data_IF_937824486576
#
_entry.id   IF_937824486576
#
_cell.length_a   1.000
_cell.length_b   1.000
_cell.length_c   1.000
_cell.angle_alpha   90.00
_cell.angle_beta   90.00
_cell.angle_gamma   90.00
#
_symmetry.space_group_name_H-M   'P 1'
#
loop_
_entity.id
_entity.type
_entity.pdbx_description
1 polymer ?
#
# COMPACT_ATOMS: atom_id res chain seq x y z
N UNK A 1 -27.74 -31.85 15.61
CA UNK A 1 -27.72 -30.90 14.52
C UNK A 1 -26.38 -30.19 14.71
N UNK A 2 -25.42 -30.38 13.82
CA UNK A 2 -24.25 -29.64 13.87
C UNK A 2 -24.89 -28.02 13.23
N UNK A 3 -24.65 -27.39 14.17
CA UNK A 3 -24.62 -25.43 13.79
C UNK A 3 -23.74 -25.48 12.90
N UNK A 4 -23.98 -25.31 11.67
CA UNK A 4 -22.92 -25.19 10.82
C UNK A 4 -22.69 -23.57 10.62
N UNK A 5 -21.59 -23.26 10.77
CA UNK A 5 -21.23 -22.11 10.97
C UNK A 5 -21.71 -21.22 9.90
N UNK A 6 -22.39 -20.38 9.86
CA UNK A 6 -22.33 -19.57 7.95
C UNK A 6 -21.27 -19.17 7.59
N UNK A 7 -20.41 -18.95 8.29
CA UNK A 7 -19.08 -18.00 7.55
C UNK A 7 -18.63 -19.60 7.40
N UNK A 8 -18.73 -20.70 7.83
CA UNK A 8 -17.85 -21.90 7.24
C UNK A 8 -18.35 -22.60 6.28
N UNK A 9 -19.98 -22.28 5.83
CA UNK A 9 -20.54 -22.65 5.38
C UNK A 9 -19.92 -21.80 3.94
N UNK A 10 -20.51 -20.02 4.15
CA UNK A 10 -19.90 -19.50 2.70
C UNK A 10 -18.30 -19.41 2.66
N UNK A 11 -17.33 -19.81 3.70
CA UNK A 11 -16.07 -20.16 3.27
C UNK A 11 -15.89 -21.47 1.88
N UNK A 12 -16.60 -22.26 2.39
CA UNK A 12 -16.86 -23.62 1.68
C UNK A 12 -17.09 -23.30 -0.24
N UNK A 13 -18.29 -22.41 -0.12
CA UNK A 13 -19.09 -22.00 -1.45
C UNK A 13 -17.55 -21.24 -1.98
N UNK A 14 -17.40 -20.35 -1.63
CA UNK A 14 -16.16 -19.20 -1.78
C UNK A 14 -15.20 -20.36 -2.82
N UNK A 15 -14.26 -20.93 -1.78
CA UNK A 15 -13.48 -22.11 -2.42
C UNK A 15 -13.86 -22.84 -3.30
N UNK A 16 -15.37 -22.56 -3.57
CA UNK A 16 -15.67 -23.78 -5.02
C UNK A 16 -15.77 -22.73 -6.13
N UNK A 17 -15.96 -21.41 -5.88
CA UNK A 17 -16.13 -20.57 -6.84
C UNK A 17 -15.15 -20.25 -7.21
N UNK A 18 -14.39 -19.78 -6.45
CA UNK A 18 -12.67 -19.32 -6.56
C UNK A 18 -11.43 -20.15 -6.30
N UNK A 19 -10.35 -19.50 -7.28
CA UNK A 19 -9.34 -20.05 -7.31
C UNK A 19 -8.32 -19.86 -5.95
N UNK A 20 -7.43 -20.36 -5.38
CA UNK A 20 -6.37 -20.61 -4.22
C UNK A 20 -5.67 -18.99 -4.90
N UNK A 21 -4.58 -18.62 -6.05
CA UNK A 21 -4.48 -17.54 -6.15
C UNK A 21 -5.36 -16.27 -6.44
N UNK A 22 -6.32 -16.36 -6.69
CA UNK A 22 -7.82 -15.22 -6.76
C UNK A 22 -8.08 -14.92 -5.34
N UNK A 23 -8.46 -16.04 -4.66
CA UNK A 23 -8.87 -15.72 -2.59
C UNK A 23 -8.22 -16.78 -2.07
N UNK A 24 -7.63 -15.84 -0.89
CA UNK A 24 -6.83 -16.98 -0.13
C UNK A 24 -8.15 -16.83 1.32
N UNK A 25 -8.52 -18.03 1.96
CA UNK A 25 -9.12 -17.80 3.10
C UNK A 25 -8.44 -18.58 4.16
N UNK A 26 -7.91 -17.64 5.49
CA UNK A 26 -7.30 -18.60 6.71
C UNK A 26 -7.85 -18.95 7.42
N UNK A 27 -7.65 -19.95 8.34
CA UNK A 27 -8.76 -20.49 9.84
C UNK A 27 -9.43 -19.39 10.56
N UNK A 28 -8.18 -17.92 10.26
CA UNK A 28 -9.30 -16.87 11.24
C UNK A 28 -10.23 -16.31 10.62
N UNK A 29 -10.66 -16.73 9.42
CA UNK A 29 -11.74 -16.25 8.47
C UNK A 29 -11.19 -14.61 8.34
N UNK A 30 -9.98 -15.17 7.96
CA UNK A 30 -9.21 -13.42 7.23
C UNK A 30 -9.80 -14.24 5.85
N UNK A 31 -10.32 -13.39 4.77
CA UNK A 31 -10.14 -13.51 3.07
C UNK A 31 -9.02 -12.54 2.66
N UNK A 32 -8.34 -13.08 1.95
CA UNK A 32 -7.32 -12.09 1.01
C UNK A 32 -8.07 -12.32 -0.51
N UNK A 33 -8.70 -11.18 -0.78
CA UNK A 33 -9.08 -11.27 -2.53
C UNK A 33 -8.05 -10.10 -3.35
N UNK A 34 -7.40 -10.86 -4.43
CA UNK A 34 -6.73 -9.76 -5.15
C UNK A 34 -7.65 -9.67 -6.73
N UNK A 35 -7.70 -8.37 -6.47
CA UNK A 35 -7.97 -8.07 -8.15
C UNK A 35 -7.44 -7.49 -9.20
N UNK A 36 -7.21 -8.36 -10.26
CA UNK A 36 -6.72 -7.35 -11.24
C UNK A 36 -5.29 -8.80 -11.50
N UNK A 37 -4.43 -8.23 -12.90
CA UNK A 37 -3.99 -9.06 -13.27
C UNK A 37 -2.30 -9.21 -12.40
N UNK A 38 -1.67 -9.74 -12.53
CA UNK A 38 -0.25 -10.14 -11.63
C UNK A 38 0.52 -9.37 -12.18
N UNK A 39 0.94 -8.22 -11.83
CA UNK A 39 2.04 -7.48 -11.96
C UNK A 39 2.02 -5.96 -12.85
N UNK A 40 1.09 -5.82 -13.08
CA UNK A 40 0.20 -4.66 -13.48
C UNK A 40 0.06 -3.69 -12.04
N UNK A 41 0.20 -2.53 -12.39
CA UNK A 41 0.33 -1.22 -11.69
C UNK A 41 -1.47 -0.63 -10.92
N UNK A 42 -2.20 -1.61 -11.84
CA UNK A 42 -3.76 -1.91 -11.67
C UNK A 42 -4.10 -2.63 -10.39
N UNK A 43 -3.68 -3.77 -10.28
CA UNK A 43 -3.61 -4.86 -9.05
C UNK A 43 -3.36 -4.78 -8.05
N UNK A 44 -4.67 -5.14 -7.09
CA UNK A 44 -4.87 -4.57 -5.42
C UNK A 44 -5.38 -5.90 -4.84
N UNK A 45 -4.79 -6.01 -3.33
CA UNK A 45 -5.18 -6.81 -2.21
C UNK A 45 -6.45 -6.17 -1.70
N UNK A 46 -7.35 -6.79 -1.43
CA UNK A 46 -8.75 -6.18 -0.35
C UNK A 46 -8.72 -7.60 0.57
N UNK A 47 -8.57 -6.94 2.05
CA UNK A 47 -8.88 -7.57 3.11
C UNK A 47 -9.74 -7.93 3.48
N UNK A 48 -10.76 -8.99 4.12
CA UNK A 48 -12.29 -8.98 4.61
C UNK A 48 -11.83 -9.81 5.86
N UNK A 49 -12.30 -9.23 7.13
CA UNK A 49 -12.47 -10.08 8.20
C UNK A 49 -13.77 -10.30 8.34
N UNK A 50 -14.40 -11.31 8.91
CA UNK A 50 -15.44 -11.97 9.54
C UNK A 50 -15.52 -11.80 10.82
N UNK A 51 -16.06 -11.30 11.49
CA UNK A 51 -16.09 -11.27 13.23
C UNK A 51 -17.00 -12.35 13.31
N UNK A 52 -17.19 -12.19 14.91
CA UNK A 52 -17.89 -13.02 15.58
C UNK A 52 -19.11 -12.63 15.53
N UNK A 53 -20.30 -13.24 14.68
CA UNK A 53 -21.85 -13.15 14.31
C UNK A 53 -21.59 -12.50 12.97
N UNK A 54 -20.71 -12.57 12.31
CA UNK A 54 -21.02 -12.44 10.66
C UNK A 54 -22.40 -13.59 10.21
N UNK A 55 -23.19 -13.35 9.40
CA UNK A 55 -23.64 -12.16 8.90
C UNK A 55 -24.23 -10.98 9.19
N UNK A 56 -24.86 -11.15 10.36
CA UNK A 56 -25.59 -10.15 10.99
C UNK A 56 -24.66 -9.11 11.33
N UNK A 57 -23.28 -9.21 11.55
CA UNK A 57 -22.17 -7.96 11.80
C UNK A 57 -21.33 -7.85 10.31
N UNK A 58 -21.58 -6.48 10.39
CA UNK A 58 -20.45 -5.97 8.93
C UNK A 58 -18.89 -6.80 8.74
N UNK A 59 -18.59 -7.43 8.14
CA UNK A 59 -17.11 -7.47 7.83
C UNK A 59 -16.23 -6.09 8.03
N UNK A 60 -15.26 -6.37 8.57
CA UNK A 60 -13.67 -5.68 8.93
C UNK A 60 -13.54 -5.80 7.20
N UNK A 61 -13.24 -4.58 6.73
CA UNK A 61 -13.12 -4.63 4.82
C UNK A 61 -11.60 -3.47 5.22
N UNK A 62 -10.46 -4.22 4.56
CA UNK A 62 -9.09 -3.56 4.72
C UNK A 62 -8.35 -3.22 3.61
N UNK A 63 -7.77 -2.44 3.01
CA UNK A 63 -6.66 -2.18 1.81
C UNK A 63 -5.04 -2.01 2.32
N UNK A 64 -4.52 -2.41 3.51
CA UNK A 64 -3.60 -1.89 4.05
C UNK A 64 -2.64 -3.20 3.91
N UNK A 65 -2.88 -4.05 2.83
CA UNK A 65 -1.66 -5.06 2.34
C UNK A 65 -0.57 -4.19 1.77
N UNK A 66 0.83 -4.77 1.82
CA UNK A 66 2.30 -4.24 1.44
C UNK A 66 1.85 -4.30 -0.40
N UNK A 67 1.32 -4.65 -0.62
CA UNK A 67 0.68 -5.34 -2.48
C UNK A 67 0.50 -4.22 -2.76
N UNK A 68 -0.55 -3.11 -2.36
CA UNK A 68 -1.24 -1.91 -2.21
C UNK A 68 -0.47 -0.98 -1.66
N UNK A 69 1.05 -0.68 -2.03
CA UNK A 69 1.55 0.35 -1.69
C UNK A 69 1.36 1.31 -2.71
N UNK A 70 1.42 1.08 -3.74
CA UNK A 70 1.24 1.64 -5.40
C UNK A 70 -0.50 3.00 -5.46
N UNK A 71 -1.16 2.47 -4.58
CA UNK A 71 -1.94 2.93 -4.27
C UNK A 71 -2.28 4.06 -3.44
N UNK A 72 -2.57 5.34 -3.99
CA UNK A 72 -2.83 6.67 -3.12
C UNK A 72 -4.02 6.44 -1.94
N UNK A 73 -3.71 6.25 -0.66
CA UNK A 73 -4.61 6.65 0.17
C UNK A 73 -5.92 6.90 -0.08
N UNK A 74 -5.93 8.26 -0.69
CA UNK A 74 -7.58 8.47 -0.75
C UNK A 74 -8.49 7.43 -1.82
N UNK A 75 -7.48 6.82 -3.09
CA UNK A 75 -8.77 5.93 -3.33
C UNK A 75 -8.94 4.48 -2.37
N UNK A 76 -8.20 3.99 -1.75
CA UNK A 76 -7.99 3.05 -0.82
C UNK A 76 -9.23 3.59 0.11
N UNK A 77 -9.31 4.45 1.20
CA UNK A 77 -10.18 4.99 1.68
C UNK A 77 -11.54 4.94 0.75
N UNK A 78 -11.35 5.31 -0.86
CA UNK A 78 -12.89 5.33 -1.35
C UNK A 78 -13.07 3.95 -1.82
N UNK A 79 -12.26 3.04 -1.86
CA UNK A 79 -12.93 1.66 -2.36
C UNK A 79 -13.40 1.19 -0.96
N UNK A 80 -12.37 0.82 0.16
CA UNK A 80 -13.58 0.41 1.48
C UNK A 80 -14.65 1.40 1.80
N UNK A 81 -14.80 2.61 1.64
CA UNK A 81 -15.93 3.35 1.88
C UNK A 81 -17.24 2.41 1.27
N UNK A 82 -16.96 2.13 -0.62
CA UNK A 82 -17.83 2.23 -0.87
C UNK A 82 -17.88 0.48 -0.47
N UNK A 83 -17.46 -0.18 -0.39
CA UNK A 83 -17.79 -1.50 0.03
C UNK A 83 -18.21 -1.57 1.64
N UNK A 84 -17.48 -0.97 2.08
CA UNK A 84 -18.82 -0.99 3.54
C UNK A 84 -20.35 -0.65 3.44
N UNK A 85 -20.28 0.51 2.13
CA UNK A 85 -21.69 0.58 2.30
C UNK A 85 -22.51 -0.27 1.56
N UNK A 86 -21.83 -1.28 0.51
CA UNK A 86 -22.37 -2.62 -0.17
C UNK A 86 -22.99 -3.37 0.81
N UNK A 87 -21.98 -3.71 1.94
CA UNK A 87 -22.08 -4.67 2.96
C UNK A 87 -23.34 -4.50 4.33
N UNK A 88 -23.20 -2.92 4.23
CA UNK A 88 -24.26 -2.39 5.13
C UNK A 88 -25.72 -2.69 4.61
N UNK A 89 -25.77 -2.97 2.83
CA UNK A 89 -27.20 -2.83 2.35
C UNK A 89 -27.51 -4.16 2.39
N UNK A 90 -26.71 -5.34 2.35
CA UNK A 90 -26.74 -6.60 2.13
C UNK A 90 -26.67 -7.46 3.90
N UNK A 91 -26.75 -7.02 5.05
CA UNK A 91 -26.64 -7.30 6.23
C UNK A 91 -27.86 -8.31 6.18
N UNK A 92 -27.03 -9.83 7.05
CA UNK A 92 -27.93 -10.81 7.34
C UNK A 92 -27.66 -12.34 5.99
N UNK A 93 -27.52 -11.71 5.30
CA UNK A 93 -26.79 -12.97 4.32
C UNK A 93 -25.21 -12.75 4.09
N UNK A 94 -24.61 -14.00 3.16
CA UNK A 94 -23.09 -14.01 2.38
C UNK A 94 -22.81 -12.79 2.29
N UNK A 95 -21.64 -11.91 2.02
CA UNK A 95 -21.68 -10.97 1.48
C UNK A 95 -20.40 -10.95 0.85
N UNK A 96 -19.87 -11.90 0.88
CA UNK A 96 -18.23 -11.75 -0.11
C UNK A 96 -18.36 -11.81 -0.85
N UNK A 97 -19.21 -12.72 -2.01
CA UNK A 97 -19.55 -12.62 -3.24
C UNK A 97 -19.81 -11.80 -3.91
N UNK A 98 -21.00 -11.30 -3.65
CA UNK A 98 -20.96 -9.58 -4.11
C UNK A 98 -20.13 -8.43 -3.96
N UNK A 99 -19.32 -8.66 -3.00
CA UNK A 99 -17.80 -8.09 -2.77
C UNK A 99 -17.17 -7.72 -3.91
N UNK A 100 -17.20 -9.00 -3.99
CA UNK A 100 -15.80 -9.46 -4.78
C UNK A 100 -16.29 -8.91 -6.42
N UNK A 101 -17.87 -8.80 -6.47
CA UNK A 101 -18.47 -8.95 -7.71
C UNK A 101 -18.78 -7.26 -8.13
N UNK A 102 -18.73 -6.84 -6.98
CA UNK A 102 -18.63 -5.48 -7.02
C UNK A 102 -17.21 -4.70 -7.35
N UNK A 103 -15.89 -5.17 -6.75
CA UNK A 103 -14.72 -5.15 -6.92
C UNK A 103 -14.52 -5.13 -8.53
N UNK A 104 -15.17 -6.61 -8.94
CA UNK A 104 -14.25 -6.54 -10.60
C UNK A 104 -15.64 -5.45 -11.53
N UNK A 105 -16.60 -4.96 -10.95
CA UNK A 105 -17.34 -4.52 -12.08
C UNK A 105 -16.47 -3.28 -11.50
N UNK A 106 -16.56 -2.47 -10.65
CA UNK A 106 -15.61 -0.91 -10.24
C UNK A 106 -14.24 -1.30 -10.49
N UNK A 107 -13.20 -2.18 -11.09
CA UNK A 107 -12.17 -2.53 -11.04
C UNK A 107 -11.45 -1.28 -12.25
N UNK A 108 -12.43 -1.30 -13.22
CA UNK A 108 -11.45 0.23 -14.13
C UNK A 108 -11.75 1.63 -13.60
N UNK A 109 -12.93 1.42 -12.83
CA UNK A 109 -13.08 3.33 -12.51
C UNK A 109 -12.24 3.07 -10.90
N UNK A 110 -11.42 2.04 -10.71
CA UNK A 110 -10.93 2.31 -9.35
C UNK A 110 -9.43 2.68 -9.92
N UNK A 111 -8.97 1.58 -10.92
CA UNK A 111 -7.67 1.70 -11.75
C UNK A 111 -7.28 3.27 -12.78
N UNK A 112 -8.33 3.58 -13.03
CA UNK A 112 -8.41 5.53 -13.72
C UNK A 112 -8.05 6.19 -12.84
N UNK A 113 -8.87 5.71 -11.51
CA UNK A 113 -7.98 7.08 -10.80
C UNK A 113 -6.54 7.07 -10.24
N UNK A 114 -6.34 5.74 -9.80
CA UNK A 114 -4.74 5.16 -9.82
C UNK A 114 -4.01 6.30 -10.60
N UNK A 115 -4.11 6.84 -11.59
CA UNK A 115 -3.03 7.21 -12.50
C UNK A 115 -3.05 9.03 -12.77
N UNK A 116 -4.27 9.22 -12.23
CA UNK A 116 -4.80 10.75 -12.52
C UNK A 116 -3.35 11.30 -11.38
N UNK A 117 -3.60 10.77 -10.27
CA UNK A 117 -2.52 11.23 -8.76
C UNK A 117 -1.14 10.91 -9.34
N UNK A 118 -1.11 10.02 -9.62
CA UNK A 118 0.45 10.25 -10.70
C UNK A 118 1.24 11.46 -11.15
N UNK A 119 0.22 12.23 -11.45
CA UNK A 119 0.58 13.41 -12.44
C UNK A 119 0.70 14.64 -11.74
N UNK A 120 0.57 14.49 -9.99
CA UNK A 120 0.81 15.77 -8.89
C UNK A 120 2.04 15.48 -7.95
N UNK A 121 2.95 14.34 -8.09
CA UNK A 121 3.87 13.93 -7.12
C UNK A 121 5.42 14.44 -7.54
N UNK A 122 5.34 15.79 -8.61
CA UNK A 122 6.60 16.44 -8.85
C UNK A 122 6.11 17.79 -9.05
N UNK A 123 5.24 18.72 -8.18
CA UNK A 123 5.71 20.00 -8.16
C UNK A 123 4.89 20.54 -7.19
N UNK A 124 5.67 20.99 -6.34
CA UNK A 124 5.51 22.46 -5.67
C UNK A 124 4.61 22.18 -4.01
N UNK A 125 5.44 22.40 -3.11
CA UNK A 125 4.98 22.75 -1.61
C UNK A 125 4.58 24.40 -2.05
N UNK A 126 3.81 24.59 -2.55
CA UNK A 126 3.41 26.30 -2.38
C UNK A 126 2.02 26.33 -1.91
N UNK A 127 2.49 27.12 -0.34
CA UNK A 127 0.96 27.55 0.24
C UNK A 127 0.79 28.92 -0.55
N UNK A 128 -0.67 29.28 -0.24
CA UNK A 128 -1.06 30.51 -0.21
C UNK A 128 -2.46 30.71 0.93
N UNK A 129 -1.78 30.89 2.31
CA UNK A 129 -2.87 32.38 2.24
C UNK A 129 -2.07 33.07 3.74
N UNK A 130 -1.72 34.50 3.49
CA UNK A 130 -1.31 35.21 3.81
C UNK A 130 -2.31 35.95 5.49
N UNK A 131 -1.79 35.89 6.57
CA UNK A 131 -2.00 37.46 7.61
C UNK A 131 -0.69 37.59 8.06
N UNK A 132 -0.71 39.39 8.39
CA UNK A 132 0.99 39.78 8.33
C UNK A 132 1.41 39.88 9.99
N UNK A 133 1.98 39.75 10.30
CA UNK A 133 2.85 40.50 11.24
C UNK A 133 4.88 40.14 11.51
N UNK A 134 5.33 40.69 11.15
CA UNK A 134 6.19 41.81 11.97
C UNK A 134 7.89 40.83 11.88
N UNK A 135 8.70 41.48 11.11
CA UNK A 135 10.23 41.32 10.90
C UNK A 135 11.09 39.89 11.65
N UNK A 136 11.34 39.21 11.07
CA UNK A 136 12.82 38.49 11.23
C UNK A 136 13.25 38.33 10.30
N UNK A 137 14.49 38.77 9.89
CA UNK A 137 15.56 38.69 8.73
C UNK A 137 16.10 37.36 9.07
N UNK A 138 15.64 36.30 8.19
CA UNK A 138 16.01 35.03 7.80
C UNK A 138 16.96 34.88 6.49
N UNK A 139 17.85 34.80 6.50
CA UNK A 139 18.57 34.58 5.78
C UNK A 139 18.63 33.04 4.97
N UNK A 140 17.78 33.42 4.06
CA UNK A 140 17.48 32.55 2.74
C UNK A 140 18.73 31.45 2.33
N UNK A 141 19.39 30.55 2.61
CA UNK A 141 20.33 29.67 2.31
C UNK A 141 19.88 29.94 1.00
N UNK A 142 21.16 30.37 0.23
CA UNK A 142 21.09 29.67 -1.21
C UNK A 142 20.67 28.48 -1.84
N UNK A 143 19.69 28.30 -2.62
CA UNK A 143 19.40 27.15 -3.06
C UNK A 143 20.55 26.35 -4.02
N UNK A 144 21.06 25.71 -3.23
CA UNK A 144 22.73 25.47 -4.50
C UNK A 144 21.96 24.64 -5.44
N UNK A 145 22.14 24.98 -6.81
CA UNK A 145 22.12 23.99 -7.50
C UNK A 145 22.37 22.26 -8.03
N UNK A 146 22.07 21.72 -8.62
CA UNK A 146 22.47 20.38 -8.59
C UNK A 146 23.56 19.82 -8.85
N UNK A 147 24.25 21.14 -9.41
CA UNK A 147 25.92 20.94 -9.85
C UNK A 147 27.09 21.49 -8.86
N UNK A 148 26.13 22.00 -7.85
CA UNK A 148 26.78 22.45 -6.83
C UNK A 148 26.88 21.64 -5.26
N UNK A 149 25.27 20.89 -5.35
CA UNK A 149 25.46 19.46 -4.70
C UNK A 149 26.20 18.66 -4.33
N UNK A 150 26.70 18.35 -6.07
CA UNK A 150 27.58 17.26 -6.22
C UNK A 150 28.99 17.67 -6.32
N UNK A 151 29.51 18.97 -6.66
CA UNK A 151 30.96 19.22 -5.99
C UNK A 151 31.07 18.98 -4.29
N UNK A 152 30.11 19.42 -3.82
CA UNK A 152 30.16 19.32 -1.57
C UNK A 152 30.06 17.96 -1.61
N UNK A 153 29.69 17.16 -2.33
CA UNK A 153 29.66 15.07 -2.30
C UNK A 153 31.01 14.83 -2.64
N UNK A 154 31.37 15.29 -3.81
CA UNK A 154 33.06 15.12 -4.40
C UNK A 154 34.32 15.64 -3.72
N UNK A 155 33.83 16.49 -2.86
CA UNK A 155 35.05 17.19 -1.64
C UNK A 155 35.74 15.90 -0.98
N UNK A 156 36.41 15.42 -1.16
CA UNK A 156 37.25 14.67 -0.58
C UNK A 156 37.83 15.45 1.13
N UNK A 157 37.69 14.83 1.95
CA UNK A 157 38.22 15.11 3.40
C UNK A 157 40.11 15.55 3.03
N UNK A 158 40.57 16.46 4.14
CA UNK A 158 41.64 16.89 3.96
C UNK A 158 42.89 15.82 3.75
N UNK A 159 42.60 14.44 4.17
CA UNK A 159 43.56 12.80 4.03
C UNK A 159 43.47 12.61 2.59
N UNK A 160 42.38 13.51 1.49
CA UNK A 160 42.59 12.42 -0.17
C UNK A 160 41.97 11.02 0.16
N UNK A 161 41.60 10.52 1.29
CA UNK A 161 41.28 8.93 1.72
C UNK A 161 39.22 8.99 1.59
N UNK A 162 39.06 8.26 0.76
CA UNK A 162 37.65 7.90 0.67
C UNK A 162 37.03 7.41 1.56
N UNK A 163 36.08 7.95 2.25
CA UNK A 163 35.59 6.79 3.41
C UNK A 163 35.14 5.76 3.36
N UNK A 164 35.13 4.38 4.33
CA UNK A 164 34.86 3.44 4.63
C UNK A 164 33.37 3.07 3.95
N UNK A 165 32.93 2.51 2.79
CA UNK A 165 32.00 2.61 2.22
C UNK A 165 32.04 3.02 1.44
N UNK A 166 32.46 3.83 0.46
CA UNK A 166 32.40 4.59 -0.86
C UNK A 166 32.60 3.35 -2.17
N UNK A 167 33.53 2.69 -1.72
CA UNK A 167 33.02 1.83 -2.58
C UNK A 167 32.85 0.68 -2.11
N UNK A 168 31.41 -0.18 -3.00
CA UNK A 168 30.71 -1.97 -2.54
C UNK A 168 31.82 -2.67 -2.47
N UNK A 169 32.79 -2.38 -3.19
CA UNK A 169 33.58 -3.84 -3.81
C UNK A 169 34.74 -3.72 -2.32
N UNK A 170 35.02 -2.61 -1.97
CA UNK A 170 36.03 -2.39 -0.63
C UNK A 170 35.42 -3.12 0.52
N UNK A 171 33.84 -2.97 0.68
CA UNK A 171 33.04 -3.76 2.13
C UNK A 171 33.10 -4.85 1.57
N UNK A 172 33.04 -5.63 0.50
CA UNK A 172 32.81 -6.86 0.34
C UNK A 172 34.13 -7.79 0.78
N UNK A 173 35.17 -7.05 -0.04
CA UNK A 173 36.37 -7.47 0.39
C UNK A 173 37.46 -7.63 1.59
N UNK A 174 36.23 -6.32 2.47
CA UNK A 174 36.85 -6.57 3.58
C UNK A 174 35.97 -7.36 4.87
N UNK A 175 34.73 -7.77 4.47
CA UNK A 175 33.78 -8.81 5.26
C UNK A 175 34.20 -9.84 4.97
N UNK A 176 34.87 -10.69 3.53
CA UNK A 176 35.55 -11.95 3.17
C UNK A 176 36.72 -12.19 4.05
N UNK A 177 37.52 -10.78 4.05
CA UNK A 177 39.06 -10.54 4.99
C UNK A 177 38.63 -11.14 6.88
N UNK A 178 37.67 -10.52 6.85
CA UNK A 178 36.72 -11.02 8.26
C UNK A 178 36.58 -11.82 8.77
N UNK A 179 35.60 -12.75 7.78
CA UNK A 179 34.91 -14.04 7.82
C UNK A 179 35.99 -15.30 8.25
N UNK A 180 37.15 -15.01 8.08
CA UNK A 180 38.11 -16.26 8.28
C UNK A 180 38.97 -16.51 9.57
N UNK A 181 38.53 -15.99 10.56
CA UNK A 181 38.48 -15.80 12.08
C UNK A 181 37.59 -16.13 12.90
N UNK A 182 37.25 -17.52 12.52
CA UNK A 182 36.53 -18.66 13.66
C UNK A 182 35.98 -19.01 13.18
#
# INVERSE_FOLDING_TARGET
MAICDPREEEAQVLRSIFDEEELTISDDYNLEYKVGEAGTISSFIVQVYWPEGYPDVLPCISMDSFYNHHIPLNVKEKITEELVSVAKDQLGSALTFNLIEYLKENYERFTKSFAVDKVDTSQNNLFPSETPSVYRKQNKLPQLSKNQKRKHLDRLGQGGELPRGWNWISVIKHLQQTGSAS
#
